data_IF_768737426972
#
_entry.id   IF_768737426972
#
_cell.length_a   1.000
_cell.length_b   1.000
_cell.length_c   1.000
_cell.angle_alpha   90.00
_cell.angle_beta   90.00
_cell.angle_gamma   90.00
#
_symmetry.space_group_name_H-M   'P 1'
#
loop_
_entity.id
_entity.type
_entity.pdbx_description
1 polymer ?
#
# COMPACT_ATOMS: atom_id res chain seq x y z
N UNK A 1 -27.83 -44.77 53.59
CA UNK A 1 -28.36 -44.80 51.99
C UNK A 1 -28.23 -43.76 51.25
N UNK A 2 -27.09 -43.38 50.50
CA UNK A 2 -26.82 -42.21 49.39
C UNK A 2 -26.25 -41.19 49.91
N UNK A 3 -25.39 -40.64 48.88
CA UNK A 3 -24.72 -39.34 48.77
C UNK A 3 -25.51 -38.62 47.87
N UNK A 4 -25.76 -37.28 47.87
CA UNK A 4 -25.46 -36.70 46.40
C UNK A 4 -24.43 -36.03 46.26
N UNK A 5 -23.56 -35.93 45.76
CA UNK A 5 -22.76 -34.79 44.86
C UNK A 5 -23.09 -33.97 43.80
N UNK A 6 -23.41 -32.41 43.99
CA UNK A 6 -23.36 -31.75 43.08
C UNK A 6 -22.02 -31.01 42.61
N UNK A 7 -21.57 -31.00 42.22
CA UNK A 7 -20.01 -30.04 41.76
C UNK A 7 -20.62 -29.17 40.53
N UNK A 8 -20.16 -28.71 39.87
CA UNK A 8 -20.04 -27.47 38.61
C UNK A 8 -20.38 -25.51 39.28
N UNK A 9 -19.37 -25.09 38.57
CA UNK A 9 -17.92 -24.67 38.22
C UNK A 9 -17.68 -23.37 38.02
N UNK A 10 -16.54 -22.90 38.64
CA UNK A 10 -16.19 -21.71 38.76
C UNK A 10 -16.43 -21.39 37.18
N UNK A 11 -16.92 -19.81 37.20
CA UNK A 11 -16.80 -18.97 35.81
C UNK A 11 -15.48 -18.90 35.29
N UNK A 12 -15.01 -19.41 34.84
CA UNK A 12 -13.92 -18.69 33.59
C UNK A 12 -14.22 -17.28 33.16
N UNK A 13 -13.20 -16.39 34.40
CA UNK A 13 -13.05 -15.18 33.61
C UNK A 13 -12.35 -15.53 32.23
N UNK A 14 -13.09 -15.02 31.08
CA UNK A 14 -12.52 -15.26 29.42
C UNK A 14 -12.37 -13.48 29.75
N UNK A 15 -10.88 -13.16 30.04
CA UNK A 15 -10.27 -11.84 29.42
C UNK A 15 -10.17 -12.40 27.99
N UNK A 16 -11.13 -11.32 27.80
CA UNK A 16 -10.59 -10.85 26.21
C UNK A 16 -9.78 -9.66 26.20
N UNK A 17 -8.50 -10.10 26.42
CA UNK A 17 -7.54 -9.49 25.59
C UNK A 17 -8.24 -8.74 24.12
N UNK A 18 -8.53 -7.56 24.00
CA UNK A 18 -8.75 -6.73 23.48
C UNK A 18 -7.14 -5.80 22.72
N UNK A 19 -6.84 -7.32 21.80
CA UNK A 19 -5.55 -6.74 21.14
C UNK A 19 -5.85 -6.21 20.38
N UNK A 20 -5.86 -4.74 20.18
CA UNK A 20 -5.71 -3.65 20.03
C UNK A 20 -4.44 -4.38 18.58
N UNK A 21 -4.85 -5.05 17.60
CA UNK A 21 -4.02 -4.72 16.62
C UNK A 21 -4.28 -3.73 15.93
N UNK A 22 -3.95 -2.68 16.45
CA UNK A 22 -3.99 -1.04 15.54
C UNK A 22 -3.52 -1.83 14.17
N UNK A 23 -4.27 -1.75 13.25
CA UNK A 23 -4.15 -1.82 11.67
C UNK A 23 -2.49 -0.94 11.79
N UNK A 24 -1.74 -2.26 11.42
CA UNK A 24 -0.53 -2.20 11.03
C UNK A 24 -0.10 -1.03 10.09
N UNK A 25 0.45 0.43 10.73
CA UNK A 25 0.33 2.07 10.06
C UNK A 25 0.69 1.04 8.55
N UNK A 26 -0.33 1.07 7.40
CA UNK A 26 0.45 0.66 5.91
C UNK A 26 0.83 2.59 5.55
N UNK A 27 2.03 2.64 5.90
CA UNK A 27 2.81 4.24 5.69
C UNK A 27 3.57 3.05 4.30
N UNK A 28 4.02 4.60 3.52
CA UNK A 28 5.44 3.88 2.69
C UNK A 28 6.95 3.88 3.20
N UNK A 29 7.30 3.71 3.75
CA UNK A 29 8.53 2.98 4.68
C UNK A 29 9.28 2.35 3.57
N UNK A 30 10.57 2.34 3.64
CA UNK A 30 11.68 2.02 3.33
C UNK A 30 11.50 0.05 3.32
N UNK A 31 11.58 -0.08 1.93
CA UNK A 31 11.51 -1.82 1.60
C UNK A 31 10.90 -1.96 0.37
N UNK A 32 10.60 -3.19 -0.37
CA UNK A 32 9.79 -3.77 -0.77
C UNK A 32 8.69 -4.33 -1.22
N UNK A 33 7.57 -3.40 -2.05
CA UNK A 33 6.46 -3.56 -2.09
C UNK A 33 5.58 -4.10 -3.06
N UNK A 34 4.66 -5.15 -3.51
CA UNK A 34 4.02 -5.29 -5.00
C UNK A 34 2.99 -4.30 -4.89
N UNK A 35 2.70 -3.76 -6.27
CA UNK A 35 1.52 -3.17 -6.80
C UNK A 35 0.56 -3.65 -7.58
N UNK A 36 0.02 -3.56 -7.10
CA UNK A 36 -1.56 -4.12 -8.13
C UNK A 36 -2.36 -3.30 -8.79
N UNK A 37 -2.84 -3.79 -9.96
CA UNK A 37 -3.20 -2.79 -10.42
C UNK A 37 -4.85 -3.14 -10.15
N UNK A 38 -5.31 -2.44 -9.83
CA UNK A 38 -7.35 -2.68 -9.17
C UNK A 38 -8.32 -2.11 -9.84
N UNK A 39 -7.45 -0.86 -10.68
CA UNK A 39 -8.82 -0.29 -11.56
C UNK A 39 -7.88 0.46 -13.05
N UNK A 40 -8.48 0.59 -14.34
CA UNK A 40 -7.99 1.34 -15.09
C UNK A 40 -9.37 1.97 -16.13
N UNK A 41 -8.96 3.05 -16.37
CA UNK A 41 -10.07 3.48 -17.43
C UNK A 41 -9.27 3.40 -19.20
N UNK A 42 -8.12 2.91 -19.16
CA UNK A 42 -7.95 2.48 -20.66
C UNK A 42 -6.61 1.12 -20.09
N UNK A 43 -6.96 0.04 -21.20
CA UNK A 43 -6.38 -1.23 -20.78
C UNK A 43 -5.01 -0.93 -21.82
N UNK A 44 -3.76 -0.51 -21.32
CA UNK A 44 -2.47 -0.22 -22.30
C UNK A 44 -1.69 -1.17 -21.72
N UNK A 45 -0.29 -1.41 -21.50
CA UNK A 45 0.31 -2.21 -20.55
C UNK A 45 0.34 -2.55 -19.07
N UNK A 46 -1.05 -1.78 -18.51
CA UNK A 46 -1.25 -1.78 -17.28
C UNK A 46 -2.73 -2.62 -17.46
N UNK A 47 -2.97 -4.45 -16.96
CA UNK A 47 -4.48 -4.66 -16.72
C UNK A 47 -4.71 -4.52 -15.80
N UNK A 48 -5.78 -4.97 -15.24
CA UNK A 48 -6.11 -4.82 -13.49
C UNK A 48 -6.12 -6.34 -13.26
N UNK A 49 -5.66 -6.82 -12.29
CA UNK A 49 -4.94 -7.80 -11.41
C UNK A 49 -3.73 -7.70 -11.54
N UNK A 50 -2.67 -7.42 -13.53
CA UNK A 50 -1.54 -7.27 -13.19
C UNK A 50 -0.85 -6.58 -12.01
N UNK A 51 0.86 -6.69 -11.95
CA UNK A 51 1.60 -6.09 -10.32
C UNK A 51 2.98 -5.84 -11.08
N UNK A 52 3.65 -4.97 -10.31
CA UNK A 52 5.16 -5.40 -10.27
C UNK A 52 5.39 -4.38 -9.10
N UNK A 53 7.07 -4.64 -8.89
CA UNK A 53 7.64 -4.93 -7.80
C UNK A 53 8.12 -2.99 -7.39
N UNK A 54 8.07 -2.95 -5.86
CA UNK A 54 8.52 -1.38 -5.80
C UNK A 54 9.24 -1.52 -5.18
N UNK A 55 10.90 -1.12 -5.14
CA UNK A 55 11.33 -0.65 -3.88
C UNK A 55 11.67 0.99 -3.67
N UNK A 56 10.98 1.41 -2.30
CA UNK A 56 10.76 2.03 -2.05
C UNK A 56 12.64 2.50 -0.83
N UNK A 57 12.73 3.59 -0.91
CA UNK A 57 14.11 3.86 0.00
C UNK A 57 13.92 5.19 0.33
N UNK A 58 14.66 5.65 1.52
CA UNK A 58 14.39 6.75 2.52
C UNK A 58 15.67 8.27 1.69
N UNK A 59 15.36 8.75 1.09
CA UNK A 59 15.66 10.03 0.48
C UNK A 59 15.57 10.89 1.39
N UNK A 60 15.22 11.28 2.11
CA UNK A 60 14.66 12.41 3.49
C UNK A 60 13.47 11.69 4.26
N UNK A 61 13.05 12.95 5.10
CA UNK A 61 12.04 12.56 6.22
C UNK A 61 10.58 12.63 5.32
N UNK A 62 10.41 13.82 4.09
CA UNK A 62 9.34 13.71 3.51
C UNK A 62 9.56 13.30 2.02
N UNK A 63 10.59 12.49 1.87
CA UNK A 63 10.95 12.07 0.59
C UNK A 63 11.24 10.00 0.76
N UNK A 64 10.70 9.64 -0.38
CA UNK A 64 10.96 8.77 -0.76
C UNK A 64 10.62 7.88 -1.93
N UNK A 65 12.45 7.36 -2.32
CA UNK A 65 13.21 7.07 -3.77
C UNK A 65 12.78 6.21 -4.23
N UNK A 66 11.56 5.53 -4.92
CA UNK A 66 11.39 4.12 -5.82
C UNK A 66 11.78 4.06 -6.77
N UNK A 67 12.40 2.87 -7.15
CA UNK A 67 12.84 2.16 -7.92
C UNK A 67 11.85 0.82 -8.14
N UNK A 68 11.54 0.64 -9.80
CA UNK A 68 10.97 -0.57 -9.91
C UNK A 68 11.85 -1.45 -10.70
N UNK A 69 12.04 -2.71 -10.55
CA UNK A 69 13.01 -3.74 -11.16
C UNK A 69 12.22 -3.96 -12.85
N UNK A 70 12.86 -3.73 -13.54
CA UNK A 70 13.10 -3.64 -15.26
C UNK A 70 12.14 -2.52 -15.81
N UNK A 71 12.05 -1.37 -15.04
CA UNK A 71 11.50 -0.16 -15.12
C UNK A 71 12.10 0.61 -15.75
N UNK A 72 11.81 1.95 -16.40
CA UNK A 72 12.69 2.69 -17.10
C UNK A 72 13.76 4.28 -16.18
N UNK A 73 12.93 4.55 -15.36
CA UNK A 73 12.85 5.78 -14.62
C UNK A 73 12.61 5.56 -12.87
N UNK A 74 13.16 5.53 -12.24
CA UNK A 74 12.70 6.16 -10.56
C UNK A 74 12.27 6.60 -10.29
N UNK A 75 11.58 6.86 -8.97
CA UNK A 75 10.34 7.90 -8.68
C UNK A 75 10.70 8.40 -7.60
N UNK A 76 10.72 10.16 -7.23
CA UNK A 76 11.28 10.50 -5.65
C UNK A 76 9.55 11.33 -5.47
N UNK A 77 9.04 10.08 -4.37
CA UNK A 77 7.53 10.76 -3.82
C UNK A 77 7.92 11.71 -2.65
N UNK A 78 7.30 12.91 -2.59
CA UNK A 78 7.30 13.67 -1.88
C UNK A 78 6.09 13.57 -1.03
N UNK A 79 5.98 14.10 0.09
CA UNK A 79 4.94 13.90 0.99
C UNK A 79 4.09 14.97 1.15
N UNK A 80 3.06 15.15 1.28
CA UNK A 80 2.00 16.23 1.68
C UNK A 80 1.06 15.41 2.51
N UNK A 81 0.86 15.79 3.65
CA UNK A 81 -0.15 15.25 4.97
C UNK A 81 0.03 13.55 4.85
N UNK A 82 -1.12 12.65 4.34
CA UNK A 82 -1.28 11.75 4.11
C UNK A 82 -0.88 10.89 2.90
N UNK A 83 -0.30 11.73 1.68
CA UNK A 83 0.25 12.22 0.67
C UNK A 83 1.52 11.88 0.40
N UNK A 84 1.72 10.71 -0.13
CA UNK A 84 2.88 11.05 -1.39
C UNK A 84 2.88 10.84 -2.60
N UNK A 85 3.61 11.82 -3.14
CA UNK A 85 2.90 12.53 -4.99
C UNK A 85 4.40 12.34 -5.29
N UNK A 86 4.51 12.01 -6.60
CA UNK A 86 5.50 11.68 -7.71
C UNK A 86 5.20 12.18 -9.33
N UNK A 87 5.85 13.47 -9.28
CA UNK A 87 5.73 13.94 -10.50
C UNK A 87 6.57 13.51 -11.91
N UNK A 88 6.10 13.17 -12.76
CA UNK A 88 7.38 12.99 -14.02
C UNK A 88 6.50 13.81 -15.26
N UNK A 89 6.78 15.25 -15.48
CA UNK A 89 6.06 15.22 -16.69
C UNK A 89 6.88 15.22 -18.22
N UNK A 90 8.19 14.48 -18.01
CA UNK A 90 9.07 14.27 -19.51
C UNK A 90 9.42 12.87 -19.39
N UNK A 91 9.15 12.07 -19.59
CA UNK A 91 9.54 10.41 -18.82
C UNK A 91 10.31 10.54 -20.45
N UNK A 92 11.48 9.58 -20.21
CA UNK A 92 12.15 9.07 -21.58
C UNK A 92 11.25 8.17 -22.71
N UNK A 93 9.82 7.98 -21.89
CA UNK A 93 9.36 7.22 -22.78
C UNK A 93 7.69 7.32 -22.14
N UNK A 94 7.12 7.34 -23.41
CA UNK A 94 5.34 7.58 -22.52
C UNK A 94 5.58 8.96 -22.30
N UNK A 95 3.43 9.31 -22.02
CA UNK A 95 3.23 10.74 -21.45
C UNK A 95 4.16 10.99 -20.07
N UNK A 96 4.12 11.91 -19.66
CA UNK A 96 4.00 12.47 -18.38
C UNK A 96 2.87 12.34 -17.76
N UNK A 97 3.47 11.90 -15.98
CA UNK A 97 2.22 11.39 -15.27
C UNK A 97 2.76 11.63 -13.78
N UNK A 98 1.50 11.77 -12.79
CA UNK A 98 1.98 11.95 -11.82
C UNK A 98 1.07 10.05 -10.98
N UNK A 99 1.93 10.08 -9.75
CA UNK A 99 1.40 9.20 -9.15
C UNK A 99 0.94 9.70 -7.27
N UNK A 100 0.20 8.69 -6.85
CA UNK A 100 -0.10 9.66 -5.61
C UNK A 100 -0.15 7.95 -4.80
N UNK A 101 -0.02 8.32 -3.47
CA UNK A 101 0.15 7.09 -2.75
C UNK A 101 -0.52 7.48 -1.24
N UNK A 102 -1.47 6.74 -1.30
CA UNK A 102 -1.90 7.25 0.25
C UNK A 102 -1.38 6.72 1.85
N UNK A 103 -0.67 7.23 2.49
CA UNK A 103 0.08 6.89 3.28
C UNK A 103 -0.65 5.55 4.34
N UNK A 104 -1.93 5.66 4.69
CA UNK A 104 -2.65 4.64 5.28
C UNK A 104 -3.24 3.67 4.81
N UNK A 105 -2.96 3.79 3.65
CA UNK A 105 -3.98 2.29 3.15
C UNK A 105 -2.87 1.83 1.80
N UNK A 106 -1.94 2.62 1.79
CA UNK A 106 -1.62 2.16 0.56
C UNK A 106 -1.57 1.77 -0.60
N UNK A 107 -2.87 2.12 -0.68
CA UNK A 107 -3.48 2.53 -1.84
C UNK A 107 -3.04 3.73 -2.73
N UNK A 108 -3.17 3.88 -4.07
CA UNK A 108 -2.41 5.00 -4.77
C UNK A 108 -2.88 5.06 -6.48
N UNK A 109 -3.18 6.18 -7.14
CA UNK A 109 -3.18 6.61 -8.53
C UNK A 109 -1.97 6.83 -9.17
N UNK A 110 -2.06 6.55 -10.47
CA UNK A 110 -1.55 6.74 -11.87
C UNK A 110 -2.12 8.07 -12.34
N UNK A 111 -1.92 9.14 -13.04
CA UNK A 111 -2.61 9.83 -13.68
C UNK A 111 -1.67 10.42 -15.06
N UNK A 112 -1.89 9.70 -16.37
CA UNK A 112 -0.71 10.37 -17.50
C UNK A 112 -1.53 11.78 -18.08
N UNK A 113 -0.64 12.38 -18.37
CA UNK A 113 -1.17 13.66 -19.15
C UNK A 113 -1.98 13.48 -20.49
N UNK A 114 -1.69 12.05 -21.25
CA UNK A 114 -2.83 12.14 -22.18
C UNK A 114 -4.53 11.23 -21.37
N UNK A 115 -4.54 11.52 -20.55
CA UNK A 115 -5.91 11.52 -19.96
C UNK A 115 -5.99 9.84 -19.20
N UNK A 116 -4.74 9.19 -19.52
CA UNK A 116 -5.07 7.52 -18.92
C UNK A 116 -5.25 7.84 -17.27
N UNK A 117 -5.84 6.78 -16.79
CA UNK A 117 -5.76 6.44 -15.14
C UNK A 117 -5.83 5.25 -15.24
N UNK A 118 -5.12 5.26 -14.15
CA UNK A 118 -4.99 3.73 -13.08
C UNK A 118 -4.89 3.94 -11.57
N UNK A 119 -5.93 2.74 -11.02
CA UNK A 119 -5.49 2.46 -9.76
C UNK A 119 -4.99 1.67 -9.27
N UNK A 120 -4.16 1.17 -8.30
CA UNK A 120 -3.76 0.29 -7.33
C UNK A 120 -3.49 0.11 -6.02
N UNK A 121 -3.03 -1.13 -5.50
CA UNK A 121 -2.70 -1.24 -4.41
C UNK A 121 -1.40 -1.68 -4.17
N UNK A 122 -0.64 -1.25 -3.09
CA UNK A 122 0.73 -1.66 -2.75
C UNK A 122 0.73 -2.44 -1.13
N UNK A 123 1.35 -3.53 -1.39
CA UNK A 123 1.36 -4.16 -0.37
C UNK A 123 2.64 -4.57 0.43
N UNK A 124 3.00 -4.74 1.03
CA UNK A 124 4.69 -4.48 1.71
C UNK A 124 5.04 -6.40 1.50
N UNK A 125 5.77 -6.88 1.17
CA UNK A 125 6.41 -7.97 1.15
C UNK A 125 7.48 -8.27 2.39
#
# INVERSE_FOLDING_TARGET
>A
MKAFRIAVAATMLSGAAIGLACPANAALDAGTYKMKITSTNQPRDFKVGSGQYWNAEDCGQDCRHVTIPNGDVPYDFQRSGSTWTAVNPNPPVGPGFTVTVDDNSLAGSMAYADGAQFGFQLTRN
#
